data_IF_906338276980
#
_entry.id   IF_906338276980
#
_cell.length_a   1.000
_cell.length_b   1.000
_cell.length_c   1.000
_cell.angle_alpha   90.00
_cell.angle_beta   90.00
_cell.angle_gamma   90.00
#
_symmetry.space_group_name_H-M   'P 1'
#
loop_
_entity.id
_entity.type
_entity.pdbx_description
1 polymer ?
#
# COMPACT_ATOMS: atom_id res chain seq x y z
N UNK A 1 -0.77 12.51 11.05
CA UNK A 1 0.60 12.13 10.72
C UNK A 1 1.17 12.19 9.69
N UNK A 2 2.39 12.51 9.49
CA UNK A 2 3.02 13.11 8.22
C UNK A 2 4.73 12.62 8.54
N UNK A 3 5.14 11.71 7.86
CA UNK A 3 6.83 11.09 7.82
C UNK A 3 7.25 11.11 6.37
N UNK A 4 8.59 11.14 6.12
CA UNK A 4 9.54 11.16 5.26
C UNK A 4 10.33 10.14 5.84
N UNK A 5 10.46 9.19 4.99
CA UNK A 5 11.43 7.92 4.50
C UNK A 5 12.08 7.57 3.14
N UNK A 6 13.65 7.87 4.32
CA UNK A 6 14.84 7.30 3.45
C UNK A 6 14.96 5.69 3.08
N UNK A 7 15.13 5.94 2.08
CA UNK A 7 15.73 4.11 1.91
C UNK A 7 16.92 3.79 1.10
N UNK A 8 17.68 2.76 0.78
CA UNK A 8 18.79 2.57 0.55
C UNK A 8 18.68 2.94 -1.20
N UNK A 9 19.37 3.30 -2.03
CA UNK A 9 19.19 3.85 -3.24
C UNK A 9 18.73 4.98 -3.70
N UNK A 10 18.82 6.11 -2.61
CA UNK A 10 18.47 7.44 -2.20
C UNK A 10 16.62 7.30 -2.37
N UNK A 11 16.03 6.45 -2.65
CA UNK A 11 15.03 6.38 -2.81
C UNK A 11 14.02 7.06 -1.08
N UNK A 12 13.53 7.70 -1.35
CA UNK A 12 12.32 8.78 -0.57
C UNK A 12 11.05 8.89 -0.86
N UNK A 13 10.23 8.31 0.37
CA UNK A 13 8.83 8.35 0.38
C UNK A 13 8.33 9.30 1.53
N UNK A 14 7.35 10.07 0.97
CA UNK A 14 6.58 10.98 1.51
C UNK A 14 5.20 10.07 2.01
N UNK A 15 4.73 10.06 3.32
CA UNK A 15 3.30 9.48 3.61
C UNK A 15 3.01 10.33 4.33
N UNK A 16 1.86 10.65 4.39
CA UNK A 16 0.66 11.38 5.03
C UNK A 16 -0.71 10.16 5.90
N UNK A 17 -0.64 10.53 6.71
CA UNK A 17 -2.00 9.66 7.47
C UNK A 17 -2.90 10.42 8.06
N UNK A 18 -4.32 10.73 8.04
CA UNK A 18 -4.92 11.52 8.88
C UNK A 18 -6.24 10.58 9.36
N UNK A 19 -7.27 11.18 10.57
CA UNK A 19 -8.65 10.48 11.10
C UNK A 19 -9.29 11.45 11.45
N UNK A 20 -8.85 12.93 10.66
CA UNK A 20 -9.59 14.04 11.56
C UNK A 20 -10.33 14.66 10.00
N UNK A 21 -9.13 14.57 9.08
CA UNK A 21 -9.55 14.99 7.78
C UNK A 21 -9.46 14.02 6.59
N UNK A 22 -10.18 14.90 5.39
CA UNK A 22 -10.16 14.50 4.31
C UNK A 22 -8.94 14.65 3.48
N UNK A 23 -7.74 13.55 3.29
CA UNK A 23 -6.85 13.66 2.65
C UNK A 23 -7.39 12.99 1.08
N UNK A 24 -6.50 13.55 -0.02
CA UNK A 24 -6.39 12.61 -0.86
C UNK A 24 -5.69 11.11 -0.96
N UNK A 25 -6.71 10.01 -1.42
CA UNK A 25 -6.56 8.82 -0.92
C UNK A 25 -5.30 7.94 -2.83
N UNK A 26 -4.40 8.18 -2.89
CA UNK A 26 -3.43 8.51 -4.07
C UNK A 26 -2.08 7.97 -3.54
N UNK A 27 -1.56 7.00 -4.29
CA UNK A 27 0.03 7.25 -4.41
C UNK A 27 1.02 7.62 -5.67
N UNK A 28 1.63 8.49 -5.39
CA UNK A 28 2.66 9.04 -6.37
C UNK A 28 4.03 8.03 -6.67
N UNK A 29 4.81 7.91 -7.54
CA UNK A 29 5.83 7.21 -7.96
C UNK A 29 6.62 7.90 -8.84
N UNK A 30 7.44 9.19 -8.71
CA UNK A 30 7.86 9.70 -9.31
C UNK A 30 9.59 9.25 -9.88
N UNK A 31 9.74 9.16 -11.13
CA UNK A 31 11.33 8.48 -11.24
C UNK A 31 11.60 9.34 -12.46
N UNK A 32 13.10 8.52 -12.85
CA UNK A 32 13.78 9.76 -13.84
C UNK A 32 13.03 9.52 -15.56
N UNK A 33 12.69 8.45 -15.70
CA UNK A 33 11.74 8.15 -16.72
C UNK A 33 10.41 9.20 -16.47
N UNK A 34 9.91 9.28 -15.31
CA UNK A 34 8.18 9.42 -15.69
C UNK A 34 7.76 9.23 -14.29
N UNK A 35 6.64 9.31 -14.11
CA UNK A 35 5.63 8.96 -13.04
C UNK A 35 4.48 8.19 -12.86
N UNK A 36 4.39 7.52 -12.26
CA UNK A 36 3.53 6.64 -12.40
C UNK A 36 2.11 6.91 -10.67
N UNK A 37 0.72 7.16 -11.20
CA UNK A 37 -0.15 7.92 -10.11
C UNK A 37 -0.98 6.41 -10.23
N UNK A 38 -1.27 6.06 -8.88
CA UNK A 38 -2.47 5.18 -8.45
C UNK A 38 -3.26 6.04 -7.69
N UNK A 39 -4.72 5.40 -8.25
CA UNK A 39 -5.92 6.34 -7.84
C UNK A 39 -6.39 5.20 -6.57
N UNK A 40 -6.91 5.84 -5.75
CA UNK A 40 -7.16 4.71 -4.48
C UNK A 40 -6.57 3.33 -3.98
N UNK A 41 -5.38 3.55 -3.98
CA UNK A 41 -4.60 2.33 -4.02
C UNK A 41 -4.81 1.11 -2.86
N UNK A 42 -5.38 2.12 -1.68
CA UNK A 42 -5.49 1.44 -0.33
C UNK A 42 -6.78 0.59 -0.28
N UNK A 43 -8.07 0.60 -1.47
CA UNK A 43 -9.01 0.01 -1.17
C UNK A 43 -9.73 0.43 -2.06
N UNK A 44 -9.58 -0.15 -3.28
CA UNK A 44 -10.30 -0.92 -4.74
C UNK A 44 -11.41 -1.38 -4.33
N UNK A 45 -12.46 -0.83 -4.54
CA UNK A 45 -13.91 -1.47 -4.86
C UNK A 45 -14.08 -1.72 -2.95
N UNK A 46 -14.41 -0.58 -1.87
CA UNK A 46 -14.36 -0.63 -0.76
C UNK A 46 -15.58 -0.88 -0.42
N UNK A 47 -16.39 -0.27 -1.10
CA UNK A 47 -17.98 0.34 -0.75
C UNK A 47 -18.74 -0.85 -1.15
N UNK A 48 -18.26 -2.46 -1.26
CA UNK A 48 -19.05 -3.01 -1.86
C UNK A 48 -19.07 -3.65 -2.94
N UNK A 49 -18.38 -3.44 -4.14
CA UNK A 49 -18.72 -3.14 -5.43
C UNK A 49 -17.26 -4.54 -5.88
N UNK A 50 -17.27 -4.68 -7.43
CA UNK A 50 -16.19 -4.78 -8.08
C UNK A 50 -15.14 -4.35 -7.98
N UNK A 51 -13.80 -4.22 -7.92
CA UNK A 51 -12.41 -3.40 -7.61
C UNK A 51 -12.28 -3.03 -8.98
N UNK A 52 -11.92 -1.50 -9.04
CA UNK A 52 -11.69 -0.83 -9.78
C UNK A 52 -10.49 0.54 -9.51
N UNK A 53 -9.94 0.12 -10.59
CA UNK A 53 -8.28 0.96 -10.14
C UNK A 53 -7.46 1.46 -11.35
N UNK A 54 -7.28 2.93 -11.37
CA UNK A 54 -6.55 3.33 -12.84
C UNK A 54 -5.00 3.90 -12.32
N UNK A 55 -4.39 3.01 -12.97
CA UNK A 55 -2.75 3.46 -13.28
C UNK A 55 -2.50 4.21 -14.60
N UNK A 56 -2.19 5.68 -14.32
CA UNK A 56 -1.86 6.77 -14.84
C UNK A 56 -0.13 6.79 -15.21
N UNK A 57 0.47 6.09 -15.92
CA UNK A 57 1.59 6.39 -16.33
C UNK A 57 2.02 7.66 -17.05
N UNK A 58 2.95 8.29 -16.75
CA UNK A 58 3.13 9.89 -17.66
C UNK A 58 4.98 9.68 -18.14
N UNK A 59 4.52 9.85 -19.54
CA UNK A 59 6.13 9.63 -19.94
C UNK A 59 6.30 10.49 -21.34
N UNK A 60 7.54 11.23 -21.01
CA UNK A 60 7.80 12.02 -22.53
C UNK A 60 6.42 13.00 -22.64
N UNK A 61 5.83 13.58 -21.87
CA UNK A 61 3.93 13.98 -22.07
C UNK A 61 3.17 13.37 -22.75
N UNK A 62 3.01 12.10 -22.36
CA UNK A 62 2.45 11.62 -22.77
C UNK A 62 1.39 10.87 -21.71
N UNK A 63 0.24 10.58 -21.91
CA UNK A 63 -0.10 9.47 -20.62
C UNK A 63 -1.30 8.51 -20.90
N UNK A 64 -0.67 7.50 -20.24
CA UNK A 64 -1.32 5.92 -20.48
C UNK A 64 -2.09 5.82 -19.28
N UNK A 65 -3.41 5.12 -20.09
CA UNK A 65 -4.20 4.75 -18.60
C UNK A 65 -4.22 3.15 -18.44
N UNK A 66 -4.16 2.95 -17.40
CA UNK A 66 -4.85 1.23 -17.14
C UNK A 66 -5.70 1.30 -16.71
N UNK A 67 -6.93 0.76 -17.31
CA UNK A 67 -7.95 1.05 -16.11
C UNK A 67 -8.05 -0.91 -15.75
N UNK A 68 -8.27 -1.25 -14.74
CA UNK A 68 -7.94 -2.12 -13.82
C UNK A 68 -9.51 -2.67 -13.00
N UNK A 69 -9.94 -3.46 -13.74
CA UNK A 69 -11.37 -3.98 -13.29
C UNK A 69 -11.31 -5.68 -12.94
N UNK A 70 -11.82 -5.81 -11.54
CA UNK A 70 -11.99 -7.33 -11.14
C UNK A 70 -13.51 -7.21 -10.65
N UNK A 71 -13.93 -8.57 -10.75
CA UNK A 71 -15.16 -8.56 -9.85
C UNK A 71 -15.39 -9.30 -8.94
N UNK A 72 -14.21 -9.43 -8.23
CA UNK A 72 -13.97 -9.37 -6.77
C UNK A 72 -14.21 -8.63 -5.75
N UNK A 73 -14.44 -8.71 -4.28
CA UNK A 73 -14.24 -7.76 -3.49
C UNK A 73 -13.05 -7.63 -2.99
N UNK A 74 -12.42 -6.54 -2.67
CA UNK A 74 -10.69 -6.19 -1.97
C UNK A 74 -10.45 -7.57 -1.49
N UNK A 75 -11.44 -7.76 -0.30
CA UNK A 75 -10.72 -8.56 0.48
C UNK A 75 -11.09 -10.34 0.04
N UNK A 76 -11.68 -10.52 -0.77
CA UNK A 76 -11.50 -12.11 -1.80
C UNK A 76 -9.90 -12.50 -1.88
N UNK A 77 -9.23 -11.37 -2.10
CA UNK A 77 -7.70 -11.75 -2.63
C UNK A 77 -7.08 -12.62 -1.20
N UNK A 78 -7.02 -11.70 -0.11
CA UNK A 78 -6.92 -12.36 1.15
C UNK A 78 -7.26 -13.54 1.85
N UNK A 79 -8.17 -13.68 1.73
CA UNK A 79 -8.95 -14.98 2.23
C UNK A 79 -8.84 -16.02 1.21
N UNK A 80 -8.56 -15.80 -0.09
CA UNK A 80 -8.39 -17.02 -1.26
C UNK A 80 -6.18 -17.35 -0.94
N UNK A 81 -5.95 -16.17 -0.79
CA UNK A 81 -4.36 -16.80 -0.83
C UNK A 81 -4.33 -17.66 0.50
N UNK A 82 -4.52 -16.66 1.73
CA UNK A 82 -4.50 -17.81 2.56
C UNK A 82 -5.42 -19.22 3.04
N UNK A 83 -6.60 -19.16 2.45
CA UNK A 83 -7.21 -20.90 2.24
C UNK A 83 -6.06 -21.53 1.35
N UNK A 84 -5.48 -21.15 0.47
CA UNK A 84 -4.77 -21.70 -0.88
C UNK A 84 -3.37 -21.94 0.23
N UNK A 85 -3.00 -21.13 0.97
CA UNK A 85 -2.16 -21.48 1.71
C UNK A 85 -2.32 -22.37 2.95
N UNK A 86 -3.08 -22.43 3.58
CA UNK A 86 -3.84 -23.40 4.26
C UNK A 86 -3.48 -24.80 4.07
N UNK A 87 -4.35 -24.62 2.64
CA UNK A 87 -4.68 -26.24 1.82
C UNK A 87 -3.12 -26.91 1.37
N UNK A 88 -2.28 -26.20 1.48
CA UNK A 88 -1.28 -26.53 0.85
C UNK A 88 -0.15 -26.96 2.35
N UNK A 89 -0.71 -27.05 3.19
CA UNK A 89 -0.23 -27.25 4.74
C UNK A 89 1.30 -26.28 4.81
N UNK A 90 0.82 -24.74 4.42
CA UNK A 90 1.97 -23.85 4.40
C UNK A 90 2.15 -22.87 5.67
N UNK A 91 2.53 -22.74 6.39
CA UNK A 91 3.02 -21.91 7.70
C UNK A 91 2.93 -20.29 7.53
N UNK A 92 3.31 -19.98 6.08
CA UNK A 92 3.17 -18.32 5.63
C UNK A 92 2.99 -18.33 4.13
N UNK A 93 2.09 -16.96 3.91
CA UNK A 93 1.65 -16.78 2.86
C UNK A 93 2.56 -16.43 1.86
N UNK A 94 2.60 -16.93 0.47
CA UNK A 94 3.57 -16.16 -0.55
C UNK A 94 3.52 -14.75 -1.15
N UNK A 95 4.21 -14.63 -1.53
CA UNK A 95 3.94 -13.06 -2.36
C UNK A 95 3.02 -13.56 -3.45
N UNK A 96 2.03 -12.74 -3.83
CA UNK A 96 2.35 -11.00 -2.65
C UNK A 96 1.59 -10.96 -1.89
N UNK A 97 0.96 -11.85 -0.57
CA UNK A 97 0.47 -11.79 0.27
C UNK A 97 1.72 -11.13 1.16
N UNK A 98 1.41 -10.72 2.68
CA UNK A 98 2.89 -10.11 3.25
C UNK A 98 2.99 -11.23 4.50
N UNK A 99 4.19 -11.77 3.96
CA UNK A 99 5.36 -12.15 4.62
C UNK A 99 5.19 -12.23 6.06
N UNK A 100 5.97 -12.65 7.12
CA UNK A 100 6.35 -12.88 8.25
C UNK A 100 7.43 -11.18 8.59
N UNK A 101 8.56 -11.76 7.33
CA UNK A 101 9.76 -11.06 6.92
C UNK A 101 9.15 -9.38 6.85
N UNK A 102 7.88 -9.00 5.78
CA UNK A 102 7.12 -8.07 5.68
C UNK A 102 6.30 -7.32 7.02
N UNK A 103 5.83 -8.13 7.59
CA UNK A 103 5.27 -8.03 8.88
C UNK A 103 5.53 -7.11 9.74
N UNK A 104 7.21 -7.75 10.29
CA UNK A 104 8.11 -7.35 11.18
C UNK A 104 8.74 -6.01 10.86
N UNK A 105 9.52 -6.08 9.39
CA UNK A 105 9.70 -4.93 8.45
C UNK A 105 8.66 -3.43 9.07
N UNK A 106 7.36 -3.88 8.69
CA UNK A 106 6.60 -2.75 8.63
C UNK A 106 6.14 -2.44 10.18
N UNK A 107 6.17 -3.35 11.17
CA UNK A 107 5.99 -2.94 12.52
C UNK A 107 7.20 -1.89 13.01
N UNK A 108 8.15 -2.57 12.78
CA UNK A 108 9.35 -2.06 13.31
C UNK A 108 9.50 -0.32 12.16
N UNK A 109 9.15 -0.18 11.36
CA UNK A 109 9.05 1.15 10.80
C UNK A 109 7.87 2.12 11.10
N UNK A 110 6.70 0.87 11.83
CA UNK A 110 5.82 1.72 12.19
C UNK A 110 6.53 2.82 14.11
N UNK A 111 6.85 1.58 14.55
CA UNK A 111 7.92 2.07 15.85
C UNK A 111 8.66 2.94 15.70
N UNK A 112 9.15 2.92 14.77
CA UNK A 112 10.14 4.02 14.29
C UNK A 112 9.36 5.36 14.02
N UNK A 113 8.27 5.49 13.57
CA UNK A 113 7.63 7.22 13.04
C UNK A 113 7.25 7.14 14.17
N UNK A 114 6.50 6.18 15.23
CA UNK A 114 6.05 6.77 16.13
C UNK A 114 6.68 7.44 17.33
N UNK A 115 7.79 7.07 17.35
CA UNK A 115 8.72 7.81 18.47
C UNK A 115 9.39 8.75 17.77
N UNK A 116 9.73 8.84 16.33
CA UNK A 116 9.37 10.42 15.55
C UNK A 116 8.71 11.46 16.18
N UNK A 117 7.49 11.24 15.83
CA UNK A 117 6.20 11.59 16.47
C UNK A 117 6.05 11.83 17.56
N UNK A 118 6.99 11.27 18.49
CA UNK A 118 6.46 11.18 19.86
C UNK A 118 5.31 11.13 20.79
N UNK A 119 4.51 9.93 19.50
CA UNK A 119 3.67 9.56 20.34
C UNK A 119 4.01 8.01 21.10
N UNK A 120 3.42 7.86 21.90
CA UNK A 120 3.59 7.02 23.23
C UNK A 120 1.75 6.13 23.30
N UNK A 121 2.34 5.17 23.71
CA UNK A 121 0.84 4.10 23.93
C UNK A 121 1.28 3.93 25.40
N UNK A 122 -0.43 3.99 26.09
CA UNK A 122 -0.17 3.60 27.53
C UNK A 122 0.61 2.20 28.24
N UNK A 123 1.09 1.60 27.22
CA UNK A 123 1.70 0.62 27.44
C UNK A 123 3.52 0.44 27.42
N UNK A 124 3.75 1.89 27.21
CA UNK A 124 4.94 1.85 26.32
C UNK A 124 6.45 2.73 27.88
#
# INVERSE_FOLDING_TARGET
AHGTFKFENDLIAEVSTTITENMENNAVITGTEGIIILDQPWGPGKDGGPHHSLIKIIKNDKMEIIDFKGPEHLFFFEAELSSQTIIKEKLEVPYPGMTWEDTLGNLKTLDEWRKAVGYRLPQD
#
